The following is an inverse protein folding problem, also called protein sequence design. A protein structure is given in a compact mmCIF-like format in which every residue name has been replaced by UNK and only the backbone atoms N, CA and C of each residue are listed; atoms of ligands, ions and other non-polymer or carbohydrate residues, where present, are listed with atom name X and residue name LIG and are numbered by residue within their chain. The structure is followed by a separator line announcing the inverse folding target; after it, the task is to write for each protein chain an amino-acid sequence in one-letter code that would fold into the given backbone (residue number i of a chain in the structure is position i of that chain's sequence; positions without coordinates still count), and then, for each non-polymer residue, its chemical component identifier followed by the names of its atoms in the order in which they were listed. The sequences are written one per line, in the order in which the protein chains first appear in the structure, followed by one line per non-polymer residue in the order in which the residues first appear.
data_IF_514330691794
#
_entry.id   IF_514330691794
#
_cell.length_a   1.000
_cell.length_b   1.000
_cell.length_c   1.000
_cell.angle_alpha   90.00
_cell.angle_beta   90.00
_cell.angle_gamma   90.00
#
_symmetry.space_group_name_H-M   'P 1'
#
loop_
_entity.id
_entity.type
_entity.pdbx_description
1 polymer ?
#
# COMPACT_ATOMS: atom_id res chain seq x y z
N UNK A 1 5.17 63.53 75.98
CA UNK A 1 4.95 65.15 75.64
C UNK A 1 5.39 64.73 74.35
N UNK A 2 4.32 65.43 72.95
CA UNK A 2 3.73 64.82 71.84
C UNK A 2 4.46 65.61 70.79
N UNK A 3 4.25 64.37 69.52
CA UNK A 3 4.37 64.80 67.68
C UNK A 3 4.21 63.86 66.95
N UNK A 4 2.59 63.47 67.02
CA UNK A 4 3.10 62.63 65.54
C UNK A 4 2.19 64.10 64.69
N UNK A 5 2.21 64.06 63.70
CA UNK A 5 1.64 63.13 62.83
C UNK A 5 1.82 62.44 61.39
N UNK A 6 1.36 61.48 60.84
CA UNK A 6 -0.32 61.42 60.18
C UNK A 6 0.32 61.67 58.74
N UNK A 7 0.54 61.13 57.47
CA UNK A 7 -0.19 60.16 57.08
C UNK A 7 0.14 59.82 55.35
N UNK A 8 0.43 59.06 54.83
CA UNK A 8 -1.09 58.23 54.22
C UNK A 8 -0.62 57.47 53.42
N UNK A 9 -1.64 56.10 53.24
CA UNK A 9 -2.05 55.19 52.28
C UNK A 9 -0.61 54.36 51.76
N UNK A 10 -1.07 52.91 51.87
CA UNK A 10 -1.99 51.46 51.68
C UNK A 10 -1.60 51.50 50.18
N UNK A 11 -1.67 50.28 49.85
CA UNK A 11 -1.53 49.05 50.13
C UNK A 11 -1.34 47.77 49.00
N UNK A 12 -1.18 46.84 48.78
CA UNK A 12 -1.40 45.56 48.36
C UNK A 12 -0.71 45.53 46.57
N UNK A 13 0.29 44.54 46.60
CA UNK A 13 0.21 42.87 46.40
C UNK A 13 1.29 42.29 45.97
N UNK A 14 1.65 40.92 46.74
CA UNK A 14 1.31 40.21 46.25
C UNK A 14 2.02 39.39 44.91
N UNK A 15 2.99 38.62 45.76
CA UNK A 15 2.71 37.08 44.91
C UNK A 15 4.26 36.38 44.42
N UNK A 16 4.58 35.67 45.57
CA UNK A 16 5.78 34.11 45.14
C UNK A 16 5.38 33.23 44.02
N UNK A 17 5.99 32.88 43.27
CA UNK A 17 6.26 31.81 42.80
C UNK A 17 7.58 31.48 42.25
N UNK A 18 8.00 30.97 42.46
CA UNK A 18 8.28 28.90 42.10
C UNK A 18 9.45 28.98 41.47
N UNK A 19 10.23 27.44 41.99
CA UNK A 19 11.02 26.80 41.25
C UNK A 19 10.95 26.07 39.99
N UNK A 20 11.14 26.17 39.03
CA UNK A 20 11.39 25.69 37.82
C UNK A 20 12.29 24.21 37.47
N UNK A 21 11.53 23.08 37.75
CA UNK A 21 11.77 21.64 37.57
C UNK A 21 12.07 21.44 36.24
N UNK A 22 13.30 21.06 35.82
CA UNK A 22 13.78 20.98 34.51
C UNK A 22 13.63 19.34 33.88
N UNK A 23 12.08 19.29 33.31
CA UNK A 23 11.68 18.60 32.55
C UNK A 23 12.34 18.60 31.13
N UNK A 24 13.34 17.16 30.96
CA UNK A 24 13.90 16.93 29.83
C UNK A 24 13.06 16.31 29.16
N UNK A 25 12.49 17.09 27.71
CA UNK A 25 11.41 16.43 26.91
C UNK A 25 12.25 15.98 25.71
N UNK A 26 12.69 14.82 25.91
CA UNK A 26 13.02 13.41 24.37
C UNK A 26 12.39 14.34 23.29
N UNK A 27 13.05 14.87 22.50
CA UNK A 27 12.08 14.76 21.06
C UNK A 27 12.56 13.66 20.58
N UNK A 28 10.76 12.45 20.55
CA UNK A 28 11.21 11.29 19.54
C UNK A 28 11.08 12.30 18.13
N UNK A 29 12.44 12.43 17.65
CA UNK A 29 11.93 12.01 16.21
C UNK A 29 11.06 11.40 14.85
N UNK A 30 10.16 11.56 14.90
CA UNK A 30 9.55 10.50 13.89
C UNK A 30 9.72 11.07 12.35
N UNK A 31 10.01 9.57 12.27
CA UNK A 31 11.10 9.69 10.70
C UNK A 31 9.73 9.98 9.66
N UNK A 32 9.95 10.82 8.53
CA UNK A 32 8.91 10.84 8.11
C UNK A 32 9.22 10.07 6.39
N UNK A 33 10.22 9.41 6.68
CA UNK A 33 10.53 8.29 5.02
C UNK A 33 9.26 7.02 5.23
N UNK A 34 9.11 6.92 5.74
CA UNK A 34 8.24 4.95 5.48
C UNK A 34 6.82 5.61 5.28
N UNK A 35 6.18 6.68 5.42
CA UNK A 35 4.81 7.03 4.81
C UNK A 35 5.17 7.32 3.12
N UNK A 36 5.57 8.24 2.79
CA UNK A 36 6.25 9.08 1.54
C UNK A 36 6.57 7.32 0.56
N UNK A 37 7.36 6.87 0.98
CA UNK A 37 7.70 5.59 0.24
C UNK A 37 6.87 4.33 -0.24
N UNK A 38 5.62 4.03 1.07
CA UNK A 38 4.45 3.56 0.68
C UNK A 38 4.06 4.32 -0.02
N UNK A 39 3.37 5.13 -0.16
CA UNK A 39 2.68 5.95 -0.74
C UNK A 39 3.13 6.13 -2.47
N UNK A 40 4.64 6.36 -2.64
CA UNK A 40 5.25 6.12 -3.74
C UNK A 40 5.25 4.38 -4.65
N UNK A 41 5.21 4.00 -3.56
CA UNK A 41 5.28 2.71 -4.32
C UNK A 41 3.79 2.02 -4.54
N UNK A 42 2.62 2.25 -4.01
CA UNK A 42 1.52 1.73 -4.18
C UNK A 42 0.88 3.09 -5.58
N UNK A 43 1.83 4.25 -5.70
CA UNK A 43 1.16 4.49 -6.54
C UNK A 43 1.91 4.31 -8.10
N UNK A 44 2.91 3.64 -7.69
CA UNK A 44 3.94 2.51 -8.80
C UNK A 44 2.85 1.15 -9.43
N UNK A 45 2.54 0.94 -8.23
CA UNK A 45 1.61 -0.51 -8.22
C UNK A 45 0.42 -0.40 -9.05
N UNK A 46 -0.34 0.86 -8.89
CA UNK A 46 -1.34 1.33 -9.79
C UNK A 46 -0.79 2.24 -11.19
N UNK A 47 0.34 2.29 -11.17
CA UNK A 47 0.73 2.77 -12.95
C UNK A 47 0.67 1.34 -13.31
N UNK A 48 1.31 0.32 -12.95
CA UNK A 48 1.78 -0.76 -13.45
C UNK A 48 0.47 -1.59 -13.75
N UNK A 49 -0.71 -1.61 -12.63
CA UNK A 49 -2.16 -2.14 -13.02
C UNK A 49 -2.65 -1.82 -14.42
N UNK A 50 -2.96 -0.48 -14.39
CA UNK A 50 -3.52 -0.25 -15.39
C UNK A 50 -2.63 0.76 -16.60
N UNK A 51 -1.28 0.26 -16.26
CA UNK A 51 -0.75 0.20 -17.70
C UNK A 51 -0.49 1.54 -18.33
N UNK A 52 -0.14 2.37 -17.14
CA UNK A 52 0.38 3.97 -17.40
C UNK A 52 1.61 3.53 -17.34
N UNK A 53 2.78 3.06 -16.31
CA UNK A 53 3.94 2.20 -16.53
C UNK A 53 3.75 1.25 -17.46
N UNK A 54 4.70 0.76 -18.60
CA UNK A 54 5.12 -0.35 -19.22
C UNK A 54 5.70 -1.80 -18.40
N UNK A 55 4.89 -2.97 -18.90
CA UNK A 55 5.11 -3.98 -18.36
C UNK A 55 5.20 -4.60 -20.01
N UNK A 56 6.29 -5.60 -19.54
CA UNK A 56 6.68 -6.51 -20.88
C UNK A 56 5.98 -8.00 -20.05
N UNK A 57 5.22 -8.84 -21.36
CA UNK A 57 4.52 -9.88 -21.01
C UNK A 57 4.30 -10.78 -22.31
N UNK A 58 4.53 -12.25 -22.02
CA UNK A 58 3.84 -13.15 -23.39
C UNK A 58 2.71 -13.84 -23.01
N UNK A 59 2.07 -14.34 -23.96
CA UNK A 59 0.72 -15.63 -23.38
C UNK A 59 1.93 -16.97 -23.76
N UNK A 60 1.98 -17.99 -23.02
CA UNK A 60 2.67 -18.95 -22.96
C UNK A 60 2.66 -19.61 -24.49
N UNK A 61 1.85 -19.65 -25.20
CA UNK A 61 1.07 -20.22 -26.67
C UNK A 61 1.83 -18.98 -27.73
N UNK A 62 1.94 -18.08 -27.54
CA UNK A 62 2.45 -16.66 -28.08
C UNK A 62 4.12 -16.47 -28.44
N UNK A 63 4.45 -16.35 -29.29
CA UNK A 63 6.02 -16.59 -30.15
C UNK A 63 7.18 -15.43 -29.20
N UNK A 64 6.38 -14.42 -29.41
CA UNK A 64 6.81 -13.16 -28.85
C UNK A 64 6.31 -12.35 -27.61
N UNK A 65 7.13 -11.38 -27.15
CA UNK A 65 6.09 -10.54 -26.41
C UNK A 65 5.07 -9.74 -26.70
N UNK A 66 4.05 -9.63 -26.12
CA UNK A 66 3.17 -8.70 -26.57
C UNK A 66 3.45 -6.83 -26.36
N UNK A 67 2.73 -6.48 -27.33
CA UNK A 67 3.09 -5.29 -26.91
C UNK A 67 2.72 -4.68 -25.87
N UNK A 68 2.91 -3.50 -25.36
CA UNK A 68 2.67 -3.19 -23.91
C UNK A 68 1.21 -3.19 -23.22
N UNK A 69 0.20 -2.30 -24.33
CA UNK A 69 -1.07 -1.94 -24.32
C UNK A 69 -2.19 -3.18 -24.04
N UNK A 70 -1.48 -4.75 -24.52
CA UNK A 70 -1.86 -5.75 -24.42
C UNK A 70 -1.80 -6.56 -23.00
N UNK A 71 -0.78 -6.24 -22.79
CA UNK A 71 -0.36 -6.95 -20.95
C UNK A 71 -1.07 -6.18 -19.82
N UNK A 72 -1.57 -5.19 -19.82
CA UNK A 72 -2.44 -4.44 -18.71
C UNK A 72 -2.75 -5.62 -18.04
N UNK A 73 -2.49 -5.69 -16.58
CA UNK A 73 -3.60 -6.30 -15.44
C UNK A 73 -5.08 -5.55 -15.96
N UNK A 74 -5.25 -4.80 -16.14
CA UNK A 74 -6.59 -3.82 -16.02
C UNK A 74 -7.44 -4.50 -17.10
N UNK A 75 -6.86 -5.08 -18.20
CA UNK A 75 -7.46 -5.55 -19.48
C UNK A 75 -8.23 -6.49 -18.92
N UNK A 76 -8.10 -7.36 -18.16
CA UNK A 76 -8.18 -8.54 -17.50
C UNK A 76 -9.39 -8.56 -16.12
N UNK A 77 -8.40 -8.31 -14.79
CA UNK A 77 -8.87 -7.99 -13.65
C UNK A 77 -8.98 -6.52 -13.26
N UNK A 78 -10.29 -6.44 -12.10
CA UNK A 78 -10.71 -5.37 -11.35
C UNK A 78 -9.91 -5.84 -9.80
N UNK A 79 -9.51 -4.46 -9.56
CA UNK A 79 -8.47 -4.39 -8.44
C UNK A 79 -9.66 -4.05 -7.62
N UNK A 80 -9.62 -4.35 -5.79
CA UNK A 80 -10.33 -4.03 -4.94
C UNK A 80 -11.98 -3.67 -5.26
N UNK A 81 -12.50 -2.26 -5.05
CA UNK A 81 -14.09 -1.83 -5.58
C UNK A 81 -14.06 -1.56 -7.08
N UNK A 82 -13.13 -1.74 -7.93
CA UNK A 82 -12.77 -0.54 -8.71
C UNK A 82 -14.18 -1.34 -9.98
N UNK A 83 -14.42 -0.66 -10.89
CA UNK A 83 -15.01 -1.37 -12.10
C UNK A 83 -14.41 -2.59 -12.49
N UNK A 84 -15.91 -3.76 -12.75
CA UNK A 84 -15.55 -5.03 -13.29
C UNK A 84 -15.23 -4.74 -14.66
N UNK A 85 -14.35 -5.75 -15.38
CA UNK A 85 -13.72 -5.96 -16.60
C UNK A 85 -15.42 -6.42 -17.74
N UNK A 86 -15.71 -6.28 -18.54
CA UNK A 86 -16.90 -6.59 -19.35
C UNK A 86 -16.36 -8.21 -20.32
N UNK A 87 -17.15 -9.41 -20.10
CA UNK A 87 -16.71 -10.30 -20.43
C UNK A 87 -15.62 -10.74 -20.31
N UNK A 88 -14.80 -10.45 -18.87
CA UNK A 88 -13.78 -11.49 -18.14
C UNK A 88 -13.92 -12.28 -17.61
N UNK A 89 -13.54 -13.43 -17.40
CA UNK A 89 -13.49 -14.06 -16.53
C UNK A 89 -12.56 -14.20 -15.12
N UNK A 90 -11.26 -13.42 -15.27
CA UNK A 90 -10.34 -12.91 -14.64
C UNK A 90 -11.13 -13.16 -12.89
N UNK A 91 -10.36 -13.23 -12.14
CA UNK A 91 -11.26 -12.76 -10.63
C UNK A 91 -10.67 -11.51 -10.32
N UNK A 92 -11.70 -10.94 -9.77
CA UNK A 92 -10.96 -9.35 -8.82
C UNK A 92 -10.37 -9.52 -7.72
N UNK A 93 -9.29 -9.00 -7.68
CA UNK A 93 -7.91 -9.18 -7.10
C UNK A 93 -8.20 -8.17 -6.23
N UNK A 94 -8.66 -8.61 -4.74
CA UNK A 94 -9.01 -8.24 -3.17
C UNK A 94 -7.85 -8.55 -2.74
N UNK A 95 -7.79 -7.62 -1.37
CA UNK A 95 -7.04 -8.28 -0.26
C UNK A 95 -7.32 -9.63 -0.02
N UNK A 96 -8.73 -9.71 0.49
CA UNK A 96 -9.28 -10.79 0.52
C UNK A 96 -8.84 -12.28 -0.06
N UNK A 97 -9.05 -11.72 -1.51
CA UNK A 97 -8.85 -12.61 -2.85
C UNK A 97 -7.58 -13.26 -3.15
N UNK A 98 -6.32 -12.41 -2.29
CA UNK A 98 -5.23 -12.72 -2.56
C UNK A 98 -4.58 -13.47 -1.40
N UNK A 99 -4.84 -12.78 0.06
CA UNK A 99 -4.04 -13.07 1.50
C UNK A 99 -5.01 -14.02 1.91
N UNK A 100 -6.40 -14.24 1.77
CA UNK A 100 -6.91 -15.22 2.61
C UNK A 100 -6.61 -16.78 2.12
N UNK A 101 -6.92 -17.56 3.12
CA UNK A 101 -6.63 -19.12 2.88
C UNK A 101 -8.37 -19.51 1.95
N UNK A 102 -8.04 -19.75 0.44
CA UNK A 102 -9.36 -20.35 -0.25
C UNK A 102 -8.72 -21.35 -1.05
N UNK A 103 -9.97 -22.08 -1.53
CA UNK A 103 -9.48 -23.41 -2.80
C UNK A 103 -9.30 -22.44 -4.16
N UNK A 104 -8.42 -22.60 -4.71
CA UNK A 104 -8.51 -22.36 -6.19
C UNK A 104 -8.25 -23.28 -7.41
N UNK A 105 -8.77 -23.33 -8.14
CA UNK A 105 -8.60 -24.52 -9.58
C UNK A 105 -8.35 -25.82 -9.35
N UNK A 106 -9.59 -26.34 -8.27
CA UNK A 106 -9.41 -27.45 -7.69
C UNK A 106 -7.90 -27.82 -6.87
N UNK A 107 -7.26 -27.12 -7.17
CA UNK A 107 -5.81 -27.35 -5.55
C UNK A 107 -6.55 -27.03 -4.10
N UNK A 108 -5.45 -27.56 -3.57
CA UNK A 108 -5.80 -27.58 -2.31
C UNK A 108 -5.62 -25.96 -1.58
N UNK A 109 -6.90 -25.76 -0.18
CA UNK A 109 -6.46 -24.19 -0.04
C UNK A 109 -5.39 -24.03 0.17
N UNK A 110 -5.24 -22.37 -0.48
CA UNK A 110 -3.82 -21.41 -0.70
C UNK A 110 -3.83 -20.14 -0.10
N UNK A 111 -3.26 -18.96 -0.15
CA UNK A 111 -3.06 -17.89 -0.01
C UNK A 111 -1.81 -17.54 -0.59
N UNK A 112 -1.64 -16.55 -0.96
CA UNK A 112 -0.65 -15.33 -1.63
C UNK A 112 0.07 -15.15 -0.80
N UNK A 113 0.85 -14.87 -0.79
CA UNK A 113 2.18 -13.77 -0.19
C UNK A 113 3.07 -13.24 -1.23
N UNK A 114 3.55 -12.13 -1.36
CA UNK A 114 4.23 -11.22 -2.26
C UNK A 114 4.88 -12.30 -2.96
N UNK A 115 6.06 -12.82 -2.19
CA UNK A 115 6.49 -14.26 -3.35
C UNK A 115 5.87 -14.98 -3.86
N UNK A 116 4.70 -15.53 -3.65
CA UNK A 116 4.22 -16.41 -4.48
C UNK A 116 3.35 -15.97 -5.35
N UNK A 117 3.08 -15.08 -4.99
CA UNK A 117 2.73 -13.59 -6.40
C UNK A 117 3.47 -13.40 -7.50
N UNK A 118 4.72 -12.86 -7.12
CA UNK A 118 5.75 -11.99 -7.69
C UNK A 118 6.34 -13.72 -8.93
N UNK A 119 6.28 -15.18 -8.23
CA UNK A 119 6.32 -16.19 -8.80
C UNK A 119 5.35 -16.31 -9.57
N UNK A 120 3.82 -16.33 -9.62
CA UNK A 120 2.84 -16.50 -10.48
C UNK A 120 2.93 -15.76 -11.48
N UNK A 121 3.48 -14.43 -11.07
CA UNK A 121 3.12 -13.46 -12.44
C UNK A 121 4.44 -14.06 -13.44
N UNK A 122 5.24 -14.74 -12.86
CA UNK A 122 6.56 -14.72 -13.62
C UNK A 122 6.13 -16.13 -14.71
N UNK A 123 5.88 -17.44 -13.59
CA UNK A 123 6.01 -18.52 -14.47
C UNK A 123 4.57 -19.28 -14.56
N UNK A 124 3.21 -18.23 -13.76
CA UNK A 124 2.02 -18.78 -14.23
C UNK A 124 1.80 -19.72 -13.11
N UNK A 125 2.02 -19.83 -12.02
CA UNK A 125 2.04 -21.53 -11.57
C UNK A 125 1.13 -20.51 -9.97
N UNK A 126 0.60 -20.82 -9.23
CA UNK A 126 -0.08 -20.68 -8.06
C UNK A 126 0.96 -21.44 -7.05
N UNK A 127 0.32 -20.92 -5.41
CA UNK A 127 1.33 -21.33 -4.63
C UNK A 127 1.25 -23.01 -4.09
N UNK A 128 0.35 -23.67 -4.83
CA UNK A 128 0.35 -24.94 -4.59
C UNK A 128 0.60 -25.47 -6.19
N UNK A 129 1.36 -25.19 -7.03
CA UNK A 129 1.83 -25.27 -8.29
C UNK A 129 0.88 -25.61 -8.86
N UNK A 130 -0.57 -25.25 -9.17
CA UNK A 130 -1.24 -24.88 -10.02
C UNK A 130 -1.09 -24.23 -11.30
N UNK A 131 -1.33 -24.71 -12.98
CA UNK A 131 -1.16 -23.22 -13.49
C UNK A 131 -2.44 -22.82 -13.85
N UNK A 132 -2.00 -21.54 -13.96
CA UNK A 132 -3.28 -20.46 -13.98
C UNK A 132 -3.55 -20.37 -15.76
N UNK A 133 -4.81 -19.74 -16.46
CA UNK A 133 -5.13 -19.39 -17.31
C UNK A 133 -4.27 -19.15 -18.57
N UNK A 134 -4.04 -19.67 -19.44
CA UNK A 134 -3.14 -19.38 -20.50
C UNK A 134 -3.33 -18.11 -21.15
N UNK A 135 -4.86 -17.44 -20.69
CA UNK A 135 -4.77 -16.12 -21.18
C UNK A 135 -4.25 -15.21 -20.65
N UNK A 136 -3.59 -15.75 -19.44
CA UNK A 136 -3.43 -14.83 -18.34
C UNK A 136 -1.56 -14.56 -19.14
N UNK A 137 -1.10 -13.47 -19.52
CA UNK A 137 0.50 -13.33 -19.84
C UNK A 137 1.57 -13.53 -18.59
N UNK A 138 2.77 -13.67 -18.98
CA UNK A 138 3.88 -13.82 -18.07
C UNK A 138 4.60 -13.15 -18.60
N UNK A 139 5.02 -12.20 -16.95
CA UNK A 139 5.60 -10.90 -17.05
C UNK A 139 7.33 -11.22 -16.92
N UNK A 140 8.20 -10.30 -17.65
CA UNK A 140 9.26 -9.63 -17.10
C UNK A 140 9.39 -8.67 -15.92
N UNK A 141 8.99 -9.13 -14.59
CA UNK A 141 9.34 -7.92 -13.77
C UNK A 141 10.29 -8.43 -12.26
N UNK A 142 10.48 -7.05 -12.83
CA UNK A 142 11.59 -7.48 -11.26
C UNK A 142 11.22 -7.07 -9.95
N UNK A 143 11.78 -7.68 -9.01
CA UNK A 143 11.52 -7.12 -7.53
C UNK A 143 10.88 -6.04 -6.84
N UNK A 144 11.14 -4.81 -7.64
CA UNK A 144 11.14 -3.52 -7.21
C UNK A 144 9.64 -3.53 -7.88
N UNK A 145 8.98 -3.37 -8.76
CA UNK A 145 7.97 -3.19 -9.42
C UNK A 145 6.57 -4.58 -8.97
N UNK A 146 6.99 -5.83 -9.08
CA UNK A 146 6.37 -6.78 -8.52
C UNK A 146 5.65 -6.77 -6.82
N UNK A 147 6.66 -5.73 -6.38
CA UNK A 147 6.39 -5.42 -4.75
C UNK A 147 5.41 -4.66 -4.64
N UNK A 148 5.43 -3.34 -5.54
CA UNK A 148 4.99 -2.05 -5.75
C UNK A 148 3.46 -2.60 -6.51
N UNK A 149 3.20 -3.49 -7.31
CA UNK A 149 1.96 -4.52 -7.61
C UNK A 149 1.22 -4.82 -6.51
N UNK A 150 2.09 -5.46 -5.73
CA UNK A 150 1.45 -6.07 -4.74
C UNK A 150 0.92 -5.56 -3.60
N UNK A 151 1.67 -4.74 -3.12
CA UNK A 151 1.22 -3.35 -2.02
C UNK A 151 0.12 -2.79 -2.42
N UNK A 152 -0.07 -2.15 -3.53
CA UNK A 152 -1.28 -1.47 -4.60
C UNK A 152 -2.40 -2.69 -4.38
N UNK A 153 -2.00 -3.70 -4.42
CA UNK A 153 -4.07 -4.96 -4.78
C UNK A 153 -4.20 -5.30 -2.81
N UNK A 154 -2.95 -4.95 -1.87
CA UNK A 154 -3.08 -5.52 -0.76
C UNK A 154 -3.24 -4.30 0.32
N UNK A 155 -3.18 -3.09 -0.15
CA UNK A 155 -3.56 -2.06 1.05
C UNK A 155 -5.02 -1.80 0.97
N UNK A 156 -5.22 -0.73 1.41
CA UNK A 156 -6.63 -0.43 2.40
C UNK A 156 -7.93 0.01 0.85
N UNK A 157 -9.19 -0.46 0.90
CA UNK A 157 -9.81 -0.08 -0.35
C UNK A 157 -9.84 0.56 -0.81
N UNK A 158 -9.02 0.71 -2.33
CA UNK A 158 -9.79 2.39 -3.05
C UNK A 158 -10.84 2.04 -3.49
N UNK A 159 -11.26 3.17 -2.92
CA UNK A 159 -12.16 4.06 -2.86
C UNK A 159 -12.38 4.38 -4.48
N UNK A 160 -13.51 5.24 -4.97
CA UNK A 160 -13.94 5.34 -6.37
C UNK A 160 -13.55 6.86 -6.22
N UNK A 161 -12.70 7.79 -6.76
CA UNK A 161 -12.42 9.42 -6.91
C UNK A 161 -13.30 9.30 -8.33
#
# INVERSE_FOLDING_TARGET
MPGEPNARRASLTGLALKLAFGFGFAFALAWPGHAARADDSAARGRALFRGDAPLQGRLPMHPGDLPAPLVRCANCHAAGAGAAVPNSIAPRLTRAWLGDLQSRRGGPPSRYDRNAFCALLRTGLDPTYVLINVEMPRYRIGERDCTALWRFLNEAPHERR
#
